data_IF_532801787158
#
_entry.id   IF_532801787158
#
_cell.length_a   1.000
_cell.length_b   1.000
_cell.length_c   1.000
_cell.angle_alpha   90.00
_cell.angle_beta   90.00
_cell.angle_gamma   90.00
#
_symmetry.space_group_name_H-M   'P 1'
#
loop_
_entity.id
_entity.type
_entity.pdbx_description
1 polymer ?
#
# COMPACT_ATOMS: atom_id res chain seq x y z
N UNK A 1 0.04 -18.60 1.94
CA UNK A 1 0.60 -16.78 2.43
C UNK A 1 1.00 -16.76 3.42
N UNK A 2 2.06 -15.95 3.54
CA UNK A 2 3.26 -16.35 5.34
C UNK A 2 3.06 -14.80 5.39
N UNK A 3 2.85 -13.90 6.31
CA UNK A 3 2.84 -13.10 6.62
C UNK A 3 4.03 -12.59 7.53
N UNK A 4 4.28 -11.67 7.74
CA UNK A 4 5.83 -11.18 8.29
C UNK A 4 5.66 -10.23 9.37
N UNK A 5 5.96 -10.68 10.52
CA UNK A 5 5.76 -9.90 11.58
C UNK A 5 6.84 -8.24 11.52
N UNK A 6 5.70 -7.08 11.92
CA UNK A 6 6.95 -6.05 12.34
C UNK A 6 6.13 -5.35 13.61
N UNK A 7 7.11 -4.76 14.25
CA UNK A 7 7.01 -4.18 15.47
C UNK A 7 7.11 -2.42 15.12
N UNK A 8 6.23 -1.63 15.99
CA UNK A 8 6.71 -0.44 16.15
C UNK A 8 5.98 -0.43 17.58
N UNK A 9 7.83 -0.03 18.51
CA UNK A 9 7.01 -0.03 19.80
C UNK A 9 6.45 -1.49 20.46
N UNK A 10 5.31 -1.55 21.11
CA UNK A 10 4.44 -2.54 21.65
C UNK A 10 3.23 -3.01 20.88
N UNK A 11 3.25 -2.04 19.25
CA UNK A 11 2.06 -2.56 18.57
C UNK A 11 2.71 -3.60 17.39
N UNK A 12 2.41 -4.92 17.05
CA UNK A 12 3.06 -5.64 16.16
C UNK A 12 1.95 -5.72 14.65
N UNK A 13 2.29 -5.12 14.08
CA UNK A 13 2.00 -5.60 12.38
C UNK A 13 2.07 -6.36 11.40
N UNK A 14 1.23 -7.19 11.11
CA UNK A 14 1.77 -8.87 9.74
C UNK A 14 1.47 -7.63 8.88
N UNK A 15 2.63 -8.06 8.14
CA UNK A 15 2.75 -7.49 6.48
C UNK A 15 2.17 -8.64 5.84
N UNK A 16 1.58 -8.75 5.06
CA UNK A 16 0.91 -9.83 4.16
C UNK A 16 1.65 -9.50 2.76
N UNK A 17 2.03 -10.67 1.96
CA UNK A 17 2.78 -11.13 0.87
C UNK A 17 1.79 -9.97 -0.76
N UNK A 18 0.09 -9.82 -0.41
CA UNK A 18 -0.10 -9.17 -1.06
C UNK A 18 -0.35 -7.64 -1.35
N UNK A 19 0.36 -7.04 -0.35
CA UNK A 19 0.61 -5.66 -0.14
C UNK A 19 0.20 -4.97 0.99
N UNK A 20 -0.72 -5.54 1.27
CA UNK A 20 -1.48 -5.32 2.71
C UNK A 20 -0.57 -5.60 3.98
N UNK A 21 -1.17 -4.61 4.99
CA UNK A 21 -0.83 -5.00 6.23
C UNK A 21 -1.85 -5.22 6.87
N UNK A 22 -1.03 -6.06 8.10
CA UNK A 22 -2.73 -6.09 9.37
C UNK A 22 -2.22 -5.97 10.40
N UNK A 23 -3.25 -5.45 11.10
CA UNK A 23 -2.42 -4.90 12.61
C UNK A 23 -3.77 -5.84 13.75
N UNK A 24 -3.22 -7.06 13.95
CA UNK A 24 -4.25 -7.80 14.35
C UNK A 24 -4.75 -7.38 15.75
N UNK A 25 -3.86 -7.02 17.12
CA UNK A 25 -4.76 -6.15 18.50
C UNK A 25 -5.97 -5.14 18.19
N UNK A 26 -5.96 -4.66 16.65
CA UNK A 26 -7.04 -3.43 16.57
C UNK A 26 -7.74 -3.84 15.62
N UNK A 27 -7.52 -5.25 15.08
CA UNK A 27 -8.17 -5.57 13.71
C UNK A 27 -8.03 -4.88 12.53
N UNK A 28 -7.47 -4.03 12.11
CA UNK A 28 -7.43 -3.05 11.02
C UNK A 28 -6.89 -3.46 9.81
N UNK A 29 -6.91 -3.34 8.60
CA UNK A 29 -6.61 -3.39 7.59
C UNK A 29 -5.77 -2.72 7.35
N UNK A 30 -4.87 -2.43 6.36
CA UNK A 30 -4.19 -1.28 5.82
C UNK A 30 -4.01 -1.40 4.48
N UNK A 31 -3.75 -0.81 3.82
CA UNK A 31 -3.88 -0.81 1.99
C UNK A 31 -3.29 0.55 1.31
N UNK A 32 -2.49 0.63 0.93
CA UNK A 32 -2.58 2.09 -0.15
C UNK A 32 -2.77 1.96 -1.63
N UNK A 33 -2.48 2.99 -1.80
CA UNK A 33 -2.48 3.34 -3.21
C UNK A 33 -3.43 2.28 -4.69
N UNK A 34 -4.64 2.32 -4.09
CA UNK A 34 -5.47 1.51 -4.91
C UNK A 34 -5.69 2.10 -6.30
N UNK A 35 -5.41 2.93 -6.75
CA UNK A 35 -5.52 3.90 -8.37
C UNK A 35 -6.33 3.02 -9.22
N UNK A 36 -7.91 2.98 -8.57
CA UNK A 36 -8.92 2.32 -9.26
C UNK A 36 -9.61 3.45 -10.23
N UNK A 37 -9.45 2.70 -11.39
CA UNK A 37 -10.15 3.41 -12.91
C UNK A 37 -8.23 4.28 -13.57
N UNK A 38 -7.42 3.47 -13.20
CA UNK A 38 -6.44 3.70 -13.81
C UNK A 38 -6.50 3.39 -15.82
N UNK A 39 -7.03 2.10 -15.78
CA UNK A 39 -7.40 2.00 -17.59
C UNK A 39 -8.28 3.17 -17.86
N UNK A 40 -9.69 3.01 -17.58
CA UNK A 40 -10.40 4.52 -18.32
C UNK A 40 -9.47 5.53 -18.05
N UNK A 41 -8.61 6.21 -17.45
CA UNK A 41 -8.04 7.02 -17.35
C UNK A 41 -6.53 7.27 -18.40
N UNK A 42 -6.11 6.00 -18.85
CA UNK A 42 -5.35 5.82 -19.62
C UNK A 42 -5.94 5.85 -20.68
N UNK A 43 -7.56 5.48 -20.96
CA UNK A 43 -8.04 5.16 -22.27
C UNK A 43 -8.59 6.70 -22.98
N UNK A 44 -8.98 7.59 -21.82
CA UNK A 44 -9.13 9.08 -21.83
C UNK A 44 -8.28 9.93 -22.12
N UNK A 45 -6.57 9.60 -22.23
CA UNK A 45 -5.38 9.70 -22.97
C UNK A 45 -5.04 8.96 -23.96
N UNK A 46 -6.04 8.58 -24.90
CA UNK A 46 -5.61 7.93 -25.85
C UNK A 46 -4.81 6.40 -25.79
N UNK A 47 -3.98 6.18 -24.37
CA UNK A 47 -3.63 5.46 -23.77
C UNK A 47 -3.96 3.94 -24.10
N UNK A 48 -4.12 2.81 -24.55
CA UNK A 48 -4.82 1.55 -23.84
C UNK A 48 -4.10 0.39 -23.26
N UNK A 49 -4.88 0.46 -21.67
CA UNK A 49 -4.33 -0.93 -20.60
C UNK A 49 -5.28 -1.47 -20.79
N UNK A 50 -5.45 -2.87 -20.24
CA UNK A 50 -6.54 -3.62 -20.06
C UNK A 50 -7.28 -3.51 -19.13
N UNK A 51 -8.48 -3.37 -19.17
CA UNK A 51 -9.19 -2.51 -18.70
C UNK A 51 -9.93 -3.42 -17.66
N UNK A 52 -9.10 -3.73 -16.53
CA UNK A 52 -9.54 -5.00 -15.78
C UNK A 52 -8.56 -4.89 -14.08
N UNK A 53 -7.86 -3.58 -14.51
CA UNK A 53 -7.81 -3.08 -13.08
C UNK A 53 -8.24 -2.78 -12.06
N UNK A 54 -9.61 -2.20 -12.19
CA UNK A 54 -10.17 -1.52 -11.25
C UNK A 54 -10.71 -3.45 -10.40
N UNK A 55 -11.82 -3.91 -11.47
CA UNK A 55 -12.14 -5.14 -11.19
C UNK A 55 -11.07 -6.27 -10.16
N UNK A 56 -9.16 -6.59 -10.76
CA UNK A 56 -8.64 -7.58 -10.09
C UNK A 56 -7.67 -6.64 -8.65
N UNK A 57 -8.00 -5.04 -8.86
CA UNK A 57 -7.69 -4.56 -7.25
C UNK A 57 -8.72 -4.67 -6.60
N UNK A 58 -10.31 -4.86 -6.75
CA UNK A 58 -11.19 -4.94 -5.72
C UNK A 58 -11.24 -6.05 -5.28
N UNK A 59 -10.95 -7.32 -6.24
CA UNK A 59 -11.05 -8.75 -5.88
C UNK A 59 -9.71 -8.63 -4.63
N UNK A 60 -8.59 -8.40 -5.18
CA UNK A 60 -7.90 -8.92 -4.18
C UNK A 60 -7.95 -7.80 -3.22
N UNK A 61 -8.61 -6.96 -3.02
CA UNK A 61 -8.86 -6.59 -1.68
C UNK A 61 -9.81 -6.97 -0.92
N UNK A 62 -11.01 -7.45 -1.26
CA UNK A 62 -11.90 -8.78 -1.08
C UNK A 62 -11.40 -9.77 -0.89
N UNK A 63 -10.45 -10.90 -0.97
CA UNK A 63 -9.43 -11.15 -0.11
C UNK A 63 -8.95 -11.39 0.99
N UNK A 64 -8.44 -10.24 1.21
CA UNK A 64 -7.77 -10.14 2.51
C UNK A 64 -8.60 -9.04 3.08
N UNK A 65 -9.84 -8.82 2.79
CA UNK A 65 -10.79 -8.62 4.29
C UNK A 65 -11.53 -9.50 4.73
N UNK A 66 -11.67 -10.68 3.85
CA UNK A 66 -12.31 -12.33 4.04
C UNK A 66 -11.04 -13.44 4.49
N UNK A 67 -9.80 -12.64 4.42
CA UNK A 67 -9.03 -13.30 5.01
C UNK A 67 -8.98 -13.10 6.45
N UNK A 68 -8.54 -11.90 6.81
CA UNK A 68 -8.53 -11.18 8.06
C UNK A 68 -9.58 -10.62 9.13
N UNK A 69 -10.69 -10.34 7.86
CA UNK A 69 -11.73 -9.98 8.52
C UNK A 69 -11.68 -8.59 9.58
N UNK A 70 -10.88 -7.82 8.94
CA UNK A 70 -10.98 -6.76 9.54
C UNK A 70 -12.02 -5.87 10.69
N UNK A 71 -12.14 -5.81 11.66
CA UNK A 71 -13.12 -4.43 12.28
C UNK A 71 -13.02 -2.67 11.11
N UNK A 72 -11.41 -2.56 11.05
CA UNK A 72 -11.50 -1.16 10.04
C UNK A 72 -10.51 -1.66 8.43
N UNK A 73 -10.70 -0.88 8.06
CA UNK A 73 -9.97 -1.23 6.52
C UNK A 73 -9.57 0.40 6.98
N UNK A 74 -8.05 0.87 5.84
CA UNK A 74 -7.23 2.00 5.89
C UNK A 74 -6.83 2.08 4.56
N UNK A 75 -7.50 2.91 4.10
CA UNK A 75 -6.40 2.87 2.54
C UNK A 75 -5.92 4.75 2.81
N UNK A 76 -4.67 4.02 2.31
CA UNK A 76 -4.01 5.71 2.35
C UNK A 76 -3.42 6.23 1.34
N UNK A 77 -4.71 6.57 1.02
CA UNK A 77 -4.48 7.90 -0.42
C UNK A 77 -4.63 7.12 -1.84
N UNK A 78 -4.82 7.56 -2.69
CA UNK A 78 -4.46 7.17 -4.18
C UNK A 78 -5.44 6.37 -4.27
N UNK A 79 -6.70 6.61 -4.06
CA UNK A 79 -7.83 5.50 -3.95
C UNK A 79 -8.35 5.22 -5.22
N UNK A 80 -8.65 6.52 -5.95
CA UNK A 80 -8.72 6.35 -7.91
C UNK A 80 -7.59 7.25 -8.62
N UNK A 81 -7.48 6.92 -9.19
CA UNK A 81 -6.27 7.28 -10.56
C UNK A 81 -6.23 8.98 -10.81
N UNK A 82 -6.92 9.37 -10.32
CA UNK A 82 -7.60 11.00 -10.47
C UNK A 82 -8.92 11.33 -10.45
N UNK A 83 -9.27 12.65 -10.21
CA UNK A 83 -9.76 13.53 -9.52
C UNK A 83 -11.41 12.83 -9.75
N UNK A 84 -11.93 12.61 -11.32
CA UNK A 84 -13.06 12.12 -11.63
C UNK A 84 -12.99 10.50 -11.76
N UNK A 85 -12.22 9.59 -11.35
CA UNK A 85 -12.00 7.84 -11.28
C UNK A 85 -13.55 7.48 -10.64
N UNK A 86 -13.68 8.23 -9.68
CA UNK A 86 -15.03 8.06 -8.74
C UNK A 86 -16.65 8.20 -9.96
N UNK A 87 -16.26 8.66 -10.57
CA UNK A 87 -17.55 9.08 -11.68
C UNK A 87 -17.48 8.14 -13.00
N UNK A 88 -16.43 7.19 -13.15
CA UNK A 88 -16.27 6.32 -14.16
C UNK A 88 -16.50 4.91 -13.40
N UNK A 89 -16.12 4.74 -11.96
CA UNK A 89 -16.31 3.31 -11.33
C UNK A 89 -17.76 2.96 -11.85
N UNK A 90 -17.25 1.40 -12.35
CA UNK A 90 -18.71 0.94 -13.00
C UNK A 90 -19.15 0.60 -11.47
N UNK A 91 -20.64 0.77 -11.65
CA UNK A 91 -21.55 0.01 -10.98
C UNK A 91 -21.38 -1.15 -10.33
N UNK A 92 -21.01 -2.20 -10.66
CA UNK A 92 -20.94 -4.10 -10.68
C UNK A 92 -19.61 -3.73 -9.13
N UNK A 93 -18.84 -2.56 -9.54
CA UNK A 93 -17.57 -2.28 -9.03
C UNK A 93 -17.71 -1.41 -7.53
N UNK A 94 -18.66 -1.01 -7.86
CA UNK A 94 -19.21 0.59 -6.52
C UNK A 94 -19.91 -0.82 -5.50
N UNK A 95 -21.03 -1.30 -5.98
CA UNK A 95 -21.97 -2.63 -5.41
C UNK A 95 -20.70 -3.18 -4.56
N UNK A 96 -19.46 -3.66 -5.03
CA UNK A 96 -18.52 -4.62 -4.38
C UNK A 96 -18.14 -4.01 -3.47
N UNK A 97 -17.62 -2.73 -3.17
CA UNK A 97 -16.97 -1.46 -2.68
C UNK A 97 -18.16 -1.61 -1.49
N UNK A 98 -19.38 -1.27 -1.42
CA UNK A 98 -20.27 -1.18 -0.52
C UNK A 98 -20.58 -2.13 0.08
N UNK A 99 -20.20 -3.41 -0.54
CA UNK A 99 -20.72 -4.90 -0.09
C UNK A 99 -19.85 -4.89 0.91
N UNK A 100 -17.68 -4.41 0.67
CA UNK A 100 -17.05 -4.63 2.01
C UNK A 100 -17.30 -3.42 2.49
N UNK A 101 -17.85 -2.45 2.65
CA UNK A 101 -18.02 -1.20 3.38
C UNK A 101 -19.18 -1.71 4.48
N UNK A 102 -20.01 -2.65 4.13
CA UNK A 102 -20.90 -3.23 5.15
C UNK A 102 -20.02 -3.78 6.29
N UNK A 103 -18.91 -5.18 5.80
CA UNK A 103 -18.57 -5.56 6.89
C UNK A 103 -17.38 -4.81 7.55
N UNK A 104 -16.61 -3.90 7.27
CA UNK A 104 -15.86 -3.49 8.07
C UNK A 104 -15.87 -1.71 7.61
N UNK A 105 -15.55 -0.99 8.51
CA UNK A 105 -15.57 0.23 8.78
C UNK A 105 -14.33 0.93 8.02
N UNK A 106 -14.40 1.33 6.53
CA UNK A 106 -13.57 1.88 5.71
C UNK A 106 -12.87 3.78 6.52
N UNK A 107 -11.78 3.64 5.61
CA UNK A 107 -11.00 5.04 6.47
C UNK A 107 -10.22 5.11 5.22
N UNK A 108 -10.92 6.42 4.50
CA UNK A 108 -10.17 6.56 2.96
C UNK A 108 -9.57 8.28 3.26
N UNK A 109 -7.82 7.61 3.43
CA UNK A 109 -7.02 9.25 3.43
C UNK A 109 -7.00 9.50 2.23
N UNK A 110 -7.24 10.89 1.90
CA UNK A 110 -7.15 11.67 0.73
C UNK A 110 -5.64 11.59 0.13
N UNK A 111 -5.47 11.09 -1.12
CA UNK A 111 -4.40 11.20 -2.01
C UNK A 111 -4.44 12.25 -2.73
N UNK A 112 -2.51 12.26 -3.45
CA UNK A 112 -2.97 13.63 -4.53
C UNK A 112 -3.98 13.69 -5.66
N UNK A 113 -3.75 12.58 -6.01
CA UNK A 113 -4.37 12.13 -7.25
C UNK A 113 -6.22 12.26 -6.98
N UNK A 114 -6.46 12.40 -5.65
CA UNK A 114 -8.04 12.47 -5.05
C UNK A 114 -7.82 12.79 -4.33
N UNK A 115 -7.73 14.07 -4.35
CA UNK A 115 -7.68 14.99 -2.77
C UNK A 115 -8.69 15.53 -2.31
N UNK A 116 -9.87 15.02 -2.83
CA UNK A 116 -11.71 15.18 -2.42
C UNK A 116 -11.89 14.08 -1.96
N UNK A 117 -12.81 14.61 -0.85
CA UNK A 117 -13.80 13.25 -0.35
C UNK A 117 -14.54 12.96 -2.04
N UNK A 118 -14.67 11.29 -1.69
CA UNK A 118 -15.56 10.44 -3.07
C UNK A 118 -16.72 10.36 -2.35
N UNK A 119 -17.80 9.97 -2.92
CA UNK A 119 -18.98 9.10 -2.84
C UNK A 119 -19.05 7.61 -2.02
N UNK A 120 -18.03 7.16 -1.86
CA UNK A 120 -17.46 5.67 -1.57
C UNK A 120 -17.75 5.89 -0.01
N UNK A 121 -18.26 4.63 0.55
CA UNK A 121 -18.90 4.86 1.80
C UNK A 121 -17.95 4.32 2.77
N UNK A 122 -18.06 5.24 3.96
CA UNK A 122 -16.80 5.33 5.01
C UNK A 122 -16.52 6.40 5.54
N UNK A 123 -15.55 7.10 5.83
CA UNK A 123 -14.94 8.11 6.79
C UNK A 123 -14.09 8.33 6.29
N UNK A 124 -13.69 9.71 5.74
CA UNK A 124 -12.67 10.42 4.50
C UNK A 124 -11.93 11.66 5.61
N UNK A 125 -10.33 11.47 5.53
CA UNK A 125 -9.47 12.49 6.46
C UNK A 125 -8.19 12.38 5.54
N UNK A 126 -7.91 13.61 5.93
CA UNK A 126 -6.36 13.65 5.43
C UNK A 126 -5.56 13.06 6.13
N UNK A 127 -5.34 12.57 7.84
CA UNK A 127 -4.78 11.76 8.06
C UNK A 127 -5.75 11.18 9.47
N UNK A 128 -5.26 9.81 9.70
CA UNK A 128 -5.97 9.57 10.56
C UNK A 128 -4.58 9.03 11.88
N UNK A 129 -5.18 9.32 13.05
CA UNK A 129 -4.20 8.51 14.03
C UNK A 129 -4.72 7.60 15.13
N UNK A 130 -4.45 6.64 15.17
CA UNK A 130 -4.71 5.22 15.99
C UNK A 130 -3.74 4.71 16.99
N UNK A 131 -3.79 4.35 18.24
CA UNK A 131 -2.96 3.81 19.33
C UNK A 131 -1.68 4.38 18.83
N UNK A 132 -1.62 5.47 18.67
CA UNK A 132 0.28 6.22 18.38
C UNK A 132 0.89 6.13 17.12
N UNK A 133 -0.22 5.46 16.42
CA UNK A 133 0.70 5.57 15.01
C UNK A 133 -0.67 6.74 13.88
N UNK A 134 0.66 6.81 13.32
CA UNK A 134 -0.56 7.77 12.30
C UNK A 134 -0.12 8.16 10.74
N UNK A 135 -1.54 7.46 10.20
CA UNK A 135 -1.82 7.03 8.79
C UNK A 135 -1.57 8.17 7.88
N UNK A 136 -1.54 8.36 6.85
CA UNK A 136 -1.01 9.76 5.50
C UNK A 136 -0.76 9.22 4.71
N UNK A 137 -1.29 9.44 3.30
CA UNK A 137 -0.63 9.35 2.05
C UNK A 137 0.79 9.86 1.97
N UNK A 138 1.14 10.36 1.82
CA UNK A 138 2.55 11.06 1.70
C UNK A 138 3.37 11.10 3.07
N UNK A 139 4.63 10.29 2.79
CA UNK A 139 5.24 10.74 4.46
C UNK A 139 5.79 11.77 4.59
N UNK A 140 5.85 12.40 5.81
CA UNK A 140 6.09 13.89 6.36
C UNK A 140 7.63 13.76 6.21
N UNK A 141 8.36 14.74 5.59
CA UNK A 141 9.85 14.95 5.72
C UNK A 141 10.51 14.79 6.78
N UNK A 142 9.81 15.09 8.23
CA UNK A 142 10.70 14.81 9.49
C UNK A 142 9.00 14.35 10.25
N UNK A 143 9.28 13.15 11.40
CA UNK A 143 8.66 12.78 12.36
C UNK A 143 9.24 13.64 13.85
N UNK A 144 7.40 13.68 14.54
CA UNK A 144 7.72 14.49 15.41
C UNK A 144 8.29 13.50 16.67
N UNK A 145 8.94 14.01 17.87
CA UNK A 145 8.80 13.09 19.09
C UNK A 145 8.44 11.56 19.53
N UNK A 146 8.86 10.64 18.83
CA UNK A 146 8.06 9.25 18.86
C UNK A 146 7.09 9.21 18.35
N UNK A 147 6.95 10.01 17.09
CA UNK A 147 5.36 9.75 16.07
C UNK A 147 5.87 8.07 15.41
N UNK A 148 4.75 7.50 15.16
CA UNK A 148 5.32 6.07 14.30
C UNK A 148 4.27 6.41 12.96
N UNK A 149 5.09 6.42 12.08
CA UNK A 149 4.02 6.72 10.72
C UNK A 149 3.92 5.60 10.02
N UNK A 150 2.98 5.27 9.31
CA UNK A 150 2.01 5.04 7.81
C UNK A 150 1.69 5.56 6.80
N UNK A 151 2.38 5.12 5.80
CA UNK A 151 2.27 6.01 4.42
C UNK A 151 2.08 5.09 3.10
N UNK A 152 2.15 5.55 2.23
CA UNK A 152 1.49 5.13 0.29
C UNK A 152 2.85 5.93 -0.16
N UNK A 153 1.72 6.41 -1.28
CA UNK A 153 2.63 7.24 -2.32
C UNK A 153 3.75 7.30 -2.77
N UNK A 154 4.97 6.21 -2.83
CA UNK A 154 6.25 6.31 -3.00
C UNK A 154 5.91 4.83 -3.86
N UNK A 155 5.06 4.16 -3.91
CA UNK A 155 5.09 2.59 -4.49
C UNK A 155 6.41 2.03 -4.31
N UNK A 156 7.00 1.72 -3.18
CA UNK A 156 8.33 1.25 -3.06
C UNK A 156 8.67 -0.07 -4.03
N UNK A 157 9.98 -0.05 -4.68
CA UNK A 157 10.56 -0.95 -5.49
C UNK A 157 11.78 -1.57 -5.15
N UNK A 158 12.33 -2.46 -5.26
CA UNK A 158 13.28 -3.05 -4.56
C UNK A 158 13.58 -4.34 -5.44
N UNK A 159 15.14 -4.10 -6.10
CA UNK A 159 16.11 -5.32 -7.09
C UNK A 159 16.63 -6.21 -6.61
N UNK A 160 16.88 -7.00 -6.79
CA UNK A 160 17.57 -8.15 -6.34
C UNK A 160 18.56 -8.64 -7.50
N UNK A 161 19.27 -9.23 -7.32
CA UNK A 161 19.83 -9.66 -8.67
C UNK A 161 20.49 -11.42 -8.14
N UNK A 162 19.54 -12.14 -9.04
CA UNK A 162 19.41 -13.57 -8.51
C UNK A 162 20.80 -14.25 -9.88
N UNK A 163 21.21 -15.25 -9.80
CA UNK A 163 22.35 -15.92 -10.70
C UNK A 163 21.36 -16.44 -11.83
N UNK A 164 20.26 -16.04 -12.82
CA UNK A 164 19.57 -15.91 -13.92
C UNK A 164 19.08 -14.29 -13.95
N UNK A 165 18.84 -13.29 -13.64
CA UNK A 165 18.40 -11.89 -13.92
C UNK A 165 18.19 -11.33 -12.77
N UNK A 166 17.68 -9.79 -12.99
CA UNK A 166 17.47 -9.03 -12.17
C UNK A 166 16.29 -8.68 -12.04
N UNK A 167 16.02 -9.01 -10.83
CA UNK A 167 14.27 -8.76 -10.35
C UNK A 167 13.49 -7.67 -9.45
N UNK A 168 13.04 -7.28 -10.25
CA UNK A 168 12.20 -5.53 -9.44
C UNK A 168 11.35 -6.27 -8.86
N UNK A 169 10.50 -6.04 -7.70
CA UNK A 169 9.23 -6.17 -6.89
C UNK A 169 8.67 -5.30 -6.50
N UNK A 170 7.90 -4.82 -5.94
CA UNK A 170 6.75 -3.45 -4.88
C UNK A 170 7.57 -4.77 -3.55
N UNK A 171 7.80 -2.98 -2.56
CA UNK A 171 8.07 -3.89 -1.48
C UNK A 171 7.89 -2.63 -0.51
N UNK A 172 7.67 -3.77 0.42
CA UNK A 172 6.85 -2.52 2.39
C UNK A 172 8.79 -1.97 2.34
N UNK A 173 8.97 -1.05 2.83
CA UNK A 173 9.92 -0.19 3.52
C UNK A 173 9.56 -0.21 4.97
N UNK A 174 10.76 -0.02 5.65
CA UNK A 174 10.76 0.05 7.26
C UNK A 174 12.10 0.79 7.73
N UNK A 175 11.85 0.66 9.14
CA UNK A 175 12.67 1.26 10.27
C UNK A 175 12.03 1.42 11.48
N UNK A 176 12.55 1.62 12.39
CA UNK A 176 11.72 1.78 13.93
C UNK A 176 10.82 2.60 14.06
N UNK A 177 10.61 3.88 13.12
CA UNK A 177 9.56 4.93 13.38
C UNK A 177 8.88 5.12 12.44
N UNK A 178 8.99 4.38 11.32
CA UNK A 178 7.92 4.24 9.40
C UNK A 178 7.96 2.94 8.94
N UNK A 179 6.44 2.83 8.16
CA UNK A 179 6.29 1.90 7.42
C UNK A 179 5.69 2.22 6.25
N UNK A 180 6.18 2.79 5.13
CA UNK A 180 5.68 2.52 4.14
C UNK A 180 5.30 1.44 2.94
N UNK A 181 4.08 1.27 2.37
CA UNK A 181 3.08 0.38 2.15
C UNK A 181 3.57 0.57 0.22
N UNK A 182 3.78 -0.68 0.02
CA UNK A 182 3.74 -0.72 -1.57
C UNK A 182 2.41 -0.42 -1.96
N UNK A 183 2.27 -0.08 -3.64
CA UNK A 183 0.93 0.13 -4.05
C UNK A 183 0.26 -1.31 -3.99
N UNK A 184 -0.85 -0.87 -3.53
CA UNK A 184 -1.89 -2.28 -3.61
C UNK A 184 -2.39 -2.33 -4.95
N UNK A 185 -3.15 -1.43 -5.95
CA UNK A 185 -3.70 -1.65 -6.95
C UNK A 185 -2.59 -2.19 -8.48
N UNK A 186 -3.31 -2.53 -9.07
CA UNK A 186 -3.06 -3.66 -10.75
C UNK A 186 -2.23 -2.48 -11.40
N UNK A 187 -1.09 -2.43 -11.77
CA UNK A 187 -0.17 -1.32 -12.83
C UNK A 187 0.37 -0.34 -12.49
N UNK A 188 0.18 -0.43 -10.84
CA UNK A 188 1.09 0.70 -10.26
C UNK A 188 2.79 0.59 -10.45
N UNK A 189 2.67 1.92 -10.87
CA UNK A 189 4.38 2.70 -11.01
C UNK A 189 4.96 2.14 -9.88
N UNK A 190 6.09 2.69 -9.67
CA UNK A 190 6.91 2.94 -8.30
C UNK A 190 8.30 3.02 -8.40
N UNK A 191 9.02 3.80 -7.55
CA UNK A 191 10.02 3.82 -7.10
C UNK A 191 11.42 3.08 -6.39
N UNK A 192 12.48 3.07 -7.13
CA UNK A 192 13.48 2.51 -6.34
C UNK A 192 13.81 2.89 -4.85
N UNK A 193 13.71 1.98 -3.93
CA UNK A 193 14.13 2.66 -2.85
C UNK A 193 15.24 3.16 -2.01
N UNK A 194 16.28 3.40 -3.29
CA UNK A 194 17.43 3.94 -3.00
C UNK A 194 17.23 5.37 -3.41
N UNK A 195 16.18 5.54 -4.44
CA UNK A 195 15.50 7.09 -4.57
C UNK A 195 15.53 7.83 -3.91
N UNK A 196 16.48 9.13 -4.10
CA UNK A 196 16.64 10.22 -3.22
C UNK A 196 15.12 10.45 -2.32
N UNK A 197 14.11 10.79 -3.30
CA UNK A 197 12.46 10.73 -2.46
C UNK A 197 12.13 9.71 -1.40
N UNK A 198 12.69 8.82 -1.85
CA UNK A 198 12.73 7.29 -0.57
C UNK A 198 14.00 7.57 0.44
N UNK A 199 14.92 7.46 0.30
CA UNK A 199 16.02 6.96 0.96
C UNK A 199 16.20 8.17 2.04
N UNK A 200 15.98 9.57 1.79
CA UNK A 200 15.87 10.59 2.35
C UNK A 200 14.72 10.42 4.06
N UNK A 201 13.85 9.78 3.28
CA UNK A 201 13.49 9.47 4.87
C UNK A 201 13.13 8.56 5.70
N UNK A 202 14.48 7.64 5.57
CA UNK A 202 15.23 6.87 5.99
C UNK A 202 16.49 7.28 6.53
N UNK A 203 16.90 8.65 6.96
CA UNK A 203 18.34 8.70 7.32
C UNK A 203 19.55 7.52 8.34
N UNK A 204 18.59 6.67 9.07
CA UNK A 204 19.15 5.84 9.96
C UNK A 204 19.21 4.22 9.17
N UNK A 205 19.13 4.34 7.74
CA UNK A 205 19.06 3.10 6.86
C UNK A 205 17.43 2.60 7.33
N UNK A 206 17.47 1.92 6.51
CA UNK A 206 15.49 0.84 5.86
C UNK A 206 16.38 -0.64 5.69
N UNK A 207 14.77 -1.37 5.93
CA UNK A 207 14.73 -2.38 5.80
C UNK A 207 13.34 -3.00 4.60
N UNK A 208 13.89 -3.31 3.58
CA UNK A 208 12.57 -3.79 3.02
C UNK A 208 12.21 -5.63 2.42
N UNK A 209 10.67 -5.54 2.21
CA UNK A 209 10.14 -6.60 2.48
C UNK A 209 9.61 -7.18 1.32
N UNK A 210 9.98 -7.62 0.10
CA UNK A 210 10.26 -7.94 -1.24
C UNK A 210 8.92 -8.66 -1.37
N UNK A 211 7.90 -8.45 -1.83
CA UNK A 211 6.78 -8.95 -2.09
C UNK A 211 7.08 -10.30 -3.30
N UNK A 212 7.03 -11.65 -2.55
CA UNK A 212 7.27 -12.80 -3.32
C UNK A 212 5.61 -13.55 -3.85
N UNK A 213 5.29 -14.04 -4.31
CA UNK A 213 4.24 -14.68 -4.62
C UNK A 213 3.40 -15.29 -3.27
N UNK A 214 4.18 -15.94 -2.14
CA UNK A 214 3.22 -16.66 -1.19
C UNK A 214 3.75 -16.00 0.13
N UNK A 215 4.95 -15.75 -0.43
CA UNK A 215 5.99 -15.24 1.13
C UNK A 215 6.53 -13.69 0.74
N UNK A 216 7.31 -13.20 1.97
CA UNK A 216 7.75 -12.16 1.80
C UNK A 216 9.45 -12.33 2.07
N UNK A 217 10.19 -11.25 1.35
CA UNK A 217 11.77 -11.60 1.29
C UNK A 217 12.15 -10.51 2.09
N UNK A 218 13.43 -10.40 3.09
CA UNK A 218 13.79 -9.30 3.73
C UNK A 218 15.20 -9.06 3.52
N UNK A 219 15.47 -7.85 3.53
CA UNK A 219 16.59 -7.39 3.31
C UNK A 219 16.79 -6.04 4.13
N UNK A 220 18.07 -5.84 4.55
CA UNK A 220 18.87 -4.43 4.70
C UNK A 220 18.96 -4.01 3.20
N UNK A 221 18.94 -2.63 3.40
CA UNK A 221 19.79 -1.82 2.08
C UNK A 221 20.68 -2.48 1.43
N UNK A 222 21.75 -2.25 2.13
CA UNK A 222 23.03 -2.74 1.83
C UNK A 222 23.10 -4.03 1.24
N UNK A 223 21.89 -5.02 1.25
CA UNK A 223 21.78 -6.60 1.13
C UNK A 223 21.68 -6.34 -0.78
N UNK A 224 21.13 -5.13 -1.16
CA UNK A 224 19.80 -5.03 -2.56
C UNK A 224 21.28 -5.09 -3.17
N UNK A 225 21.01 -5.90 -4.67
CA UNK A 225 21.89 -5.65 -5.80
C UNK A 225 23.28 -6.68 -5.67
N UNK A 226 23.63 -7.67 -4.20
CA UNK A 226 24.05 -8.58 -4.49
C UNK A 226 23.26 -9.93 -4.36
N UNK A 227 23.86 -10.61 -4.84
CA UNK A 227 23.20 -12.56 -5.31
C UNK A 227 22.88 -13.29 -4.08
N UNK A 228 21.53 -13.20 -4.14
CA UNK A 228 20.43 -13.72 -2.63
C UNK A 228 21.21 -15.45 -3.21
N UNK A 229 21.71 -15.19 -1.87
CA UNK A 229 22.28 -17.21 -1.65
C UNK A 229 21.03 -17.76 -1.31
N UNK A 230 19.87 -17.87 -1.89
CA UNK A 230 19.15 -18.36 -1.61
C UNK A 230 19.39 -19.89 -1.08
N UNK A 231 19.20 -20.29 0.38
CA UNK A 231 19.40 -20.89 1.02
C UNK A 231 17.89 -22.11 1.26
#
# INVERSE_FOLDING_TARGET
MTAAPIHFRDERLMLDPSGAAFWPARRILIVSDLHLEKGSSAALRGNLLPPYDTRATLEKLNRVVRLYRPAKVIALGDTFHDRTGSERLAEADRTRLAAMAREAHFIWILGNHDPEASDLPGEHAVEWREAGLTFRHEAAPMLGPREIEISGHYHPKASIETKAKRVSRPCFVADGARLMLPAFGTYAGGLDVREPAIARLFPRGLRVFLLGQDQLFSFALGQLGRMAEVA
#
